data_IF_701090258283
#
_entry.id   IF_701090258283
#
_cell.length_a   1.000
_cell.length_b   1.000
_cell.length_c   1.000
_cell.angle_alpha   90.00
_cell.angle_beta   90.00
_cell.angle_gamma   90.00
#
_symmetry.space_group_name_H-M   'P 1'
#
loop_
_entity.id
_entity.type
_entity.pdbx_description
1 polymer ?
#
# COMPACT_ATOMS: atom_id res chain seq x y z
N UNK A 1 6.93 13.24 -4.58
CA UNK A 1 7.16 12.20 -3.27
C UNK A 1 7.22 11.42 -4.63
N UNK A 2 8.39 10.55 -4.70
CA UNK A 2 9.21 9.96 -5.25
C UNK A 2 8.55 8.49 -5.59
N UNK A 3 8.36 8.04 -4.05
CA UNK A 3 8.13 6.60 -4.00
C UNK A 3 7.03 6.78 -2.33
N UNK A 4 6.69 4.90 -1.92
CA UNK A 4 6.13 4.84 -0.99
C UNK A 4 7.12 4.97 -0.05
N UNK A 5 8.25 5.29 0.02
CA UNK A 5 9.12 5.33 0.97
C UNK A 5 9.16 6.70 1.82
N UNK A 6 9.25 7.47 0.48
CA UNK A 6 8.83 8.85 0.30
C UNK A 6 6.84 9.32 1.45
N UNK A 7 6.67 8.50 1.15
CA UNK A 7 4.67 8.43 1.41
C UNK A 7 5.00 8.23 3.20
N UNK A 8 5.80 6.93 3.75
CA UNK A 8 6.08 6.69 4.91
C UNK A 8 6.70 8.01 5.83
N UNK A 9 7.89 8.85 4.83
CA UNK A 9 8.41 9.72 5.54
C UNK A 9 7.14 10.98 6.08
N UNK A 10 6.56 11.16 4.80
CA UNK A 10 4.94 11.83 5.17
C UNK A 10 4.12 11.45 5.75
N UNK A 11 3.88 10.73 5.90
CA UNK A 11 3.34 9.82 7.30
C UNK A 11 3.82 10.16 8.65
N UNK A 12 5.04 10.13 9.08
CA UNK A 12 6.18 10.54 10.10
C UNK A 12 5.89 12.01 10.22
N UNK A 13 6.10 13.57 8.91
CA UNK A 13 5.82 14.19 9.29
C UNK A 13 4.76 14.90 9.74
N UNK A 14 3.26 14.36 9.29
CA UNK A 14 2.26 14.45 9.73
C UNK A 14 1.70 13.99 11.06
N UNK A 15 2.85 13.13 11.66
CA UNK A 15 2.93 12.98 13.00
C UNK A 15 1.73 11.94 13.53
N UNK A 16 1.39 10.84 12.34
CA UNK A 16 0.56 10.11 12.12
C UNK A 16 1.41 8.92 13.35
N UNK A 17 0.05 8.43 14.24
CA UNK A 17 0.71 7.38 15.04
C UNK A 17 -0.02 5.97 15.14
N UNK A 18 -1.12 5.77 14.33
CA UNK A 18 -1.92 4.83 13.59
C UNK A 18 -2.38 4.45 12.37
N UNK A 19 -1.85 3.63 12.40
CA UNK A 19 -2.21 3.03 10.65
C UNK A 19 -2.21 1.63 10.32
N UNK A 20 -3.03 1.12 9.68
CA UNK A 20 -3.01 -0.11 8.77
C UNK A 20 -1.99 -0.52 7.91
N UNK A 21 -1.40 -1.58 6.99
CA UNK A 21 -0.85 -2.39 5.78
C UNK A 21 -1.96 -3.58 5.97
N UNK A 22 -2.66 -3.50 4.73
CA UNK A 22 -3.22 -4.22 4.08
C UNK A 22 -2.44 -4.92 3.31
N UNK A 23 -1.98 -6.32 3.76
CA UNK A 23 -1.24 -6.68 2.74
C UNK A 23 0.36 -6.38 2.88
N UNK A 24 0.92 -7.79 3.56
CA UNK A 24 2.24 -7.70 4.42
C UNK A 24 3.23 -8.27 3.51
N UNK A 25 2.96 -9.21 3.30
CA UNK A 25 4.03 -10.39 2.52
C UNK A 25 5.30 -10.65 3.34
N UNK A 26 6.44 -10.20 3.22
CA UNK A 26 7.66 -10.18 3.82
C UNK A 26 7.87 -9.17 5.26
N UNK A 27 7.21 -8.02 5.35
CA UNK A 27 6.93 -7.49 6.26
C UNK A 27 7.79 -6.17 6.05
N UNK A 28 8.11 -6.02 4.44
CA UNK A 28 9.30 -4.83 3.70
C UNK A 28 8.68 -3.47 4.55
N UNK A 29 7.66 -3.29 3.64
CA UNK A 29 7.07 -2.02 4.32
C UNK A 29 6.37 -1.53 5.62
N UNK A 30 5.89 -2.47 6.09
CA UNK A 30 5.77 -2.89 7.96
C UNK A 30 6.54 -1.75 8.52
N UNK A 31 8.31 -2.76 8.39
CA UNK A 31 9.87 -2.31 8.77
C UNK A 31 9.80 -0.60 8.49
N UNK A 32 9.82 -0.28 7.09
CA UNK A 32 9.90 1.31 6.76
C UNK A 32 8.82 1.79 7.42
N UNK A 33 7.75 1.65 7.15
CA UNK A 33 6.66 2.75 8.33
C UNK A 33 6.78 2.59 9.73
N UNK A 34 7.24 1.28 10.36
CA UNK A 34 7.65 1.84 11.98
C UNK A 34 9.13 2.57 12.08
N UNK A 35 9.98 2.25 11.32
CA UNK A 35 11.14 2.47 11.09
C UNK A 35 11.35 4.51 11.38
N UNK A 36 10.81 4.76 9.91
CA UNK A 36 10.84 6.16 9.83
C UNK A 36 9.62 6.78 10.58
N UNK A 37 8.50 5.83 11.44
CA UNK A 37 8.14 6.54 12.29
C UNK A 37 7.74 5.75 13.89
N UNK A 38 8.43 5.74 14.49
CA UNK A 38 9.27 4.92 15.77
C UNK A 38 7.39 5.31 17.18
N UNK A 39 6.85 6.14 16.97
CA UNK A 39 6.14 6.39 17.71
C UNK A 39 4.87 5.44 16.97
N UNK A 40 4.67 5.10 15.68
CA UNK A 40 3.61 4.44 15.48
C UNK A 40 3.27 3.05 15.73
N UNK A 41 2.18 2.66 15.58
CA UNK A 41 1.32 1.57 16.28
C UNK A 41 0.68 1.35 14.86
N UNK A 42 1.87 -0.07 14.56
CA UNK A 42 0.90 -0.29 13.04
C UNK A 42 0.28 -1.63 13.27
N UNK A 43 -1.06 -2.00 12.37
CA UNK A 43 -1.71 -2.96 12.27
C UNK A 43 -1.43 -3.76 11.22
N UNK A 44 -0.57 -5.18 10.72
CA UNK A 44 -0.49 -5.83 9.81
C UNK A 44 -0.94 -6.47 9.15
N UNK A 45 -2.07 -6.44 8.04
CA UNK A 45 -3.00 -7.62 8.01
C UNK A 45 -2.39 -8.56 6.82
N UNK A 46 -2.31 -9.51 6.90
CA UNK A 46 -2.28 -10.65 5.75
C UNK A 46 -2.63 -11.80 6.09
N UNK A 47 -3.45 -12.53 5.11
CA UNK A 47 -3.74 -13.97 4.92
C UNK A 47 -3.25 -14.96 5.20
N UNK A 48 -1.90 -14.68 4.74
CA UNK A 48 -1.05 -15.85 3.81
C UNK A 48 -0.61 -16.93 3.31
N UNK A 49 -2.04 -16.50 2.50
CA UNK A 49 -3.01 -17.80 1.95
C UNK A 49 -2.22 -18.69 0.69
N UNK A 50 -1.51 -17.64 0.18
CA UNK A 50 -0.73 -18.23 -1.43
C UNK A 50 0.45 -18.83 -1.20
N UNK A 51 0.58 -19.72 -1.86
CA UNK A 51 1.99 -20.89 -1.74
C UNK A 51 3.00 -20.67 -1.60
N UNK A 52 3.74 -18.88 -1.89
CA UNK A 52 5.16 -18.51 -1.99
C UNK A 52 4.96 -17.85 -0.19
N UNK A 53 4.16 -18.26 0.23
CA UNK A 53 3.85 -17.03 1.97
C UNK A 53 4.15 -17.84 3.08
N UNK A 54 4.04 -19.09 2.87
CA UNK A 54 4.59 -19.76 4.19
C UNK A 54 5.73 -19.58 4.76
N UNK A 55 6.76 -18.96 4.04
CA UNK A 55 8.20 -18.59 4.66
C UNK A 55 7.63 -17.60 4.76
N UNK A 56 6.71 -16.33 3.90
CA UNK A 56 6.69 -14.99 3.93
C UNK A 56 6.25 -14.68 5.37
N UNK A 57 5.09 -15.22 5.88
CA UNK A 57 4.84 -15.26 7.53
C UNK A 57 6.26 -15.39 7.98
N UNK A 58 6.73 -16.19 8.34
CA UNK A 58 7.58 -16.75 9.37
C UNK A 58 8.94 -15.19 9.17
N UNK A 59 9.26 -14.98 8.02
CA UNK A 59 10.12 -13.90 7.84
C UNK A 59 9.62 -12.37 7.95
N UNK A 60 8.05 -12.22 7.72
CA UNK A 60 7.61 -11.16 8.13
C UNK A 60 7.35 -11.18 9.71
N UNK A 61 7.01 -12.19 10.51
CA UNK A 61 7.74 -11.91 12.44
C UNK A 61 8.70 -11.88 12.36
N UNK A 62 9.79 -12.21 12.52
CA UNK A 62 11.04 -12.35 12.47
C UNK A 62 11.55 -10.86 12.20
N UNK A 63 10.98 -10.33 11.38
CA UNK A 63 11.34 -9.07 10.96
C UNK A 63 10.53 -7.53 11.98
N UNK A 64 9.47 -7.91 12.16
CA UNK A 64 8.82 -7.08 12.78
C UNK A 64 8.73 -7.27 14.28
N UNK A 65 9.60 -8.27 14.35
CA UNK A 65 9.43 -8.80 16.01
C UNK A 65 9.83 -7.65 17.26
N UNK A 66 10.62 -6.70 17.10
CA UNK A 66 10.83 -5.49 17.73
C UNK A 66 10.51 -4.12 17.23
N UNK A 67 9.51 -4.13 16.64
CA UNK A 67 8.30 -3.05 16.43
C UNK A 67 7.49 -2.83 16.71
N UNK A 68 6.78 -1.80 17.05
CA UNK A 68 5.39 -1.65 17.28
C UNK A 68 4.47 -2.01 16.46
N UNK A 69 4.06 -3.44 16.01
CA UNK A 69 3.45 -3.76 14.94
C UNK A 69 2.61 -5.11 15.73
N UNK A 70 1.28 -5.00 15.43
CA UNK A 70 0.24 -6.02 15.39
C UNK A 70 0.05 -6.54 14.29
N UNK A 71 0.39 -8.15 14.02
CA UNK A 71 0.18 -9.11 13.30
C UNK A 71 -0.78 -9.44 13.07
N UNK A 72 -2.09 -9.14 12.41
CA UNK A 72 -3.14 -10.27 11.93
C UNK A 72 -3.40 -11.05 10.64
N UNK A 73 -3.28 -12.31 11.29
CA UNK A 73 -3.44 -13.04 9.77
C UNK A 73 -4.07 -13.50 9.79
N UNK A 74 -5.83 -12.64 9.14
CA UNK A 74 -6.40 -13.11 8.78
C UNK A 74 -6.43 -11.99 7.14
N UNK A 75 -7.68 -12.48 6.27
CA UNK A 75 -7.97 -11.97 5.30
C UNK A 75 -8.46 -10.15 5.48
N UNK A 76 -8.45 -9.22 4.76
CA UNK A 76 -8.53 -7.57 4.55
C UNK A 76 -10.04 -8.14 5.33
N UNK A 77 -11.24 -8.48 4.63
CA UNK A 77 -12.35 -8.61 4.72
C UNK A 77 -12.61 -8.96 6.49
N UNK A 78 -12.62 -9.93 6.87
CA UNK A 78 -11.86 -10.51 8.39
C UNK A 78 -11.42 -9.54 9.34
N UNK A 79 -10.71 -9.29 9.11
CA UNK A 79 -9.59 -7.84 9.90
C UNK A 79 -10.64 -6.84 9.87
N UNK A 80 -10.81 -6.09 8.74
CA UNK A 80 -11.62 -4.79 8.77
C UNK A 80 -12.88 -4.74 10.08
N UNK A 81 -13.43 -5.73 10.64
CA UNK A 81 -14.61 -5.79 11.56
C UNK A 81 -14.40 -5.55 12.78
N UNK A 82 -13.00 -5.26 13.22
CA UNK A 82 -12.35 -5.88 14.57
C UNK A 82 -11.82 -3.86 14.62
N UNK A 83 -11.78 -3.54 13.71
CA UNK A 83 -11.10 -1.65 13.53
C UNK A 83 -12.02 -0.90 14.04
N UNK A 84 -12.30 0.06 14.56
CA UNK A 84 -13.38 0.87 14.79
C UNK A 84 -13.04 2.13 13.51
N UNK A 85 -14.16 2.80 13.47
CA UNK A 85 -14.40 3.53 12.50
C UNK A 85 -13.58 4.86 12.77
N UNK A 86 -12.86 5.54 11.87
CA UNK A 86 -12.18 6.75 12.12
C UNK A 86 -10.92 6.35 13.27
N UNK A 87 -10.06 5.54 13.38
CA UNK A 87 -9.28 4.98 14.58
C UNK A 87 -7.94 5.21 13.97
N UNK A 88 -8.04 4.94 12.55
CA UNK A 88 -6.74 5.44 12.07
C UNK A 88 -6.29 6.23 11.72
N UNK A 89 -5.04 6.97 11.52
CA UNK A 89 -4.74 7.93 10.88
C UNK A 89 -4.70 7.98 9.61
N UNK A 90 -3.92 6.26 8.60
CA UNK A 90 -3.99 6.45 7.67
C UNK A 90 -3.86 4.59 6.91
N UNK A 91 -4.15 4.07 6.30
CA UNK A 91 -4.20 3.08 5.53
C UNK A 91 -3.61 2.88 4.61
N UNK A 92 -2.36 1.75 4.13
CA UNK A 92 -1.66 1.44 2.91
C UNK A 92 -2.16 -0.05 2.31
N UNK A 93 -2.74 0.18 1.26
CA UNK A 93 -3.64 -1.04 0.39
C UNK A 93 -2.66 -1.68 -0.77
N UNK A 94 -1.80 -2.85 -0.17
CA UNK A 94 -1.11 -3.44 -1.21
C UNK A 94 -1.13 -5.38 -1.20
N UNK A 95 -2.56 -5.65 -1.31
CA UNK A 95 -2.76 -7.30 -1.09
C UNK A 95 -3.25 -7.07 -2.15
N UNK A 96 -4.77 -7.74 -2.74
CA UNK A 96 -5.00 -8.69 -4.61
C UNK A 96 -5.26 -7.05 -5.05
N UNK A 97 -4.80 -7.33 -6.37
CA UNK A 97 -4.94 -6.35 -7.31
C UNK A 97 -6.00 -6.75 -8.44
N UNK A 98 -7.33 -7.54 -7.88
CA UNK A 98 -8.06 -7.59 -8.91
C UNK A 98 -8.69 -6.51 -8.51
N UNK A 99 -9.47 -5.78 -9.51
CA UNK A 99 -10.43 -4.77 -9.61
C UNK A 99 -11.55 -4.79 -8.23
N UNK A 100 -12.57 -6.41 -8.05
CA UNK A 100 -13.56 -6.06 -6.67
C UNK A 100 -12.47 -6.44 -5.20
N UNK A 101 -11.44 -6.25 -5.50
CA UNK A 101 -11.21 -6.99 -4.31
C UNK A 101 -10.62 -5.20 -3.52
N UNK A 102 -9.52 -4.66 -4.62
CA UNK A 102 -9.78 -3.31 -4.28
C UNK A 102 -10.33 -2.22 -3.86
N UNK A 103 -11.61 -2.41 -4.56
CA UNK A 103 -12.68 -1.87 -4.16
C UNK A 103 -13.31 -2.20 -2.93
N UNK A 104 -13.52 -3.40 -2.89
CA UNK A 104 -14.23 -3.76 -1.02
C UNK A 104 -13.20 -3.46 -0.10
N UNK A 105 -11.47 -3.03 -0.21
CA UNK A 105 -10.49 -2.90 0.45
C UNK A 105 -10.42 -1.07 0.81
N UNK A 106 -10.67 -0.59 -0.34
CA UNK A 106 -10.83 0.79 -0.43
C UNK A 106 -12.08 1.14 0.52
N UNK A 107 -13.25 0.68 0.20
CA UNK A 107 -14.67 1.28 0.87
C UNK A 107 -14.76 1.22 2.10
N UNK A 108 -14.36 -0.18 2.89
CA UNK A 108 -14.12 -0.88 3.65
C UNK A 108 -12.73 -0.10 4.48
N UNK A 109 -11.73 0.02 4.63
CA UNK A 109 -10.41 0.26 4.84
C UNK A 109 -10.72 2.12 5.07
N UNK A 110 -11.40 2.63 3.76
CA UNK A 110 -11.22 4.36 4.10
C UNK A 110 -12.83 4.86 5.29
N UNK A 111 -12.80 3.88 6.07
CA UNK A 111 -14.05 4.01 6.96
C UNK A 111 -13.53 4.07 8.47
N UNK A 112 -11.92 3.80 8.31
CA UNK A 112 -11.52 3.22 9.36
C UNK A 112 -9.94 4.29 9.53
N UNK A 113 -10.15 4.85 8.03
CA UNK A 113 -9.27 6.41 8.23
C UNK A 113 -10.16 7.43 9.27
N UNK A 114 -9.63 8.30 10.14
CA UNK A 114 -10.21 9.11 10.25
C UNK A 114 -10.16 10.24 9.49
N UNK A 115 -10.90 11.48 9.62
CA UNK A 115 -11.34 13.23 8.77
C UNK A 115 -9.56 13.55 8.53
N UNK A 116 -9.25 13.84 7.89
CA UNK A 116 -7.52 14.77 7.41
C UNK A 116 -6.66 13.20 7.78
N UNK A 117 -6.94 12.11 7.95
CA UNK A 117 -6.19 10.70 7.45
C UNK A 117 -6.07 10.57 6.03
N UNK A 118 -5.16 9.72 5.65
CA UNK A 118 -4.47 9.65 4.47
C UNK A 118 -4.80 7.94 4.27
N UNK A 119 -5.52 7.69 2.93
CA UNK A 119 -6.12 6.38 2.47
C UNK A 119 -5.05 5.90 1.11
N UNK A 120 -4.51 5.19 1.32
CA UNK A 120 -3.41 4.88 0.29
C UNK A 120 -3.70 3.96 -0.33
N UNK A 121 -2.25 3.30 -1.22
CA UNK A 121 -2.12 1.88 -1.07
C UNK A 121 -1.20 1.87 -2.90
N UNK A 122 -0.43 0.59 -3.05
CA UNK A 122 0.27 0.24 -4.28
C UNK A 122 0.17 0.02 -5.38
N UNK A 123 1.00 0.09 -6.80
CA UNK A 123 0.79 -0.42 -7.85
C UNK A 123 -0.70 -0.11 -8.54
N UNK A 124 -0.58 1.17 -8.48
CA UNK A 124 -1.32 2.19 -9.37
C UNK A 124 -0.56 2.41 -10.85
N UNK A 125 -0.62 1.00 -11.53
CA UNK A 125 -0.65 0.62 -13.01
C UNK A 125 -0.44 -0.06 -14.22
N UNK A 126 -0.50 0.10 -15.11
CA UNK A 126 -1.06 -0.87 -16.18
C UNK A 126 -0.08 -2.32 -16.22
N UNK A 127 -0.47 -3.38 -15.84
CA UNK A 127 0.23 -4.93 -15.16
C UNK A 127 0.04 -5.23 -17.47
N UNK A 128 1.36 -6.18 -17.12
CA UNK A 128 1.86 -6.96 -18.48
C UNK A 128 0.09 -7.24 -19.33
N UNK A 129 -0.99 -7.64 -18.09
CA UNK A 129 -1.80 -8.56 -18.98
C UNK A 129 -2.73 -7.56 -19.84
N UNK A 130 -2.34 -6.09 -19.71
CA UNK A 130 -3.74 -4.98 -19.20
C UNK A 130 -4.60 -4.79 -18.20
N UNK A 131 -4.17 -5.45 -17.00
CA UNK A 131 -5.46 -5.45 -15.90
C UNK A 131 -4.94 -3.82 -15.14
N UNK A 132 -5.77 -3.10 -15.28
CA UNK A 132 -6.25 -1.56 -14.63
C UNK A 132 -6.82 -2.00 -12.83
N UNK A 133 -7.03 -3.46 -12.70
CA UNK A 133 -7.82 -3.56 -11.43
C UNK A 133 -7.81 -2.43 -10.63
N UNK A 134 -6.15 -1.88 -9.95
CA UNK A 134 -6.02 -0.85 -8.71
C UNK A 134 -6.62 0.52 -9.47
N UNK A 135 -6.08 0.59 -10.89
CA UNK A 135 -6.42 1.89 -11.10
C UNK A 135 -7.94 2.55 -11.64
N UNK A 136 -8.49 1.65 -11.89
CA UNK A 136 -10.06 1.39 -11.98
C UNK A 136 -10.60 1.93 -10.68
N UNK A 137 -10.39 0.57 -9.51
CA UNK A 137 -10.99 0.73 -8.50
C UNK A 137 -10.60 2.26 -7.99
N UNK A 138 -9.56 2.60 -7.67
CA UNK A 138 -9.16 3.89 -7.66
C UNK A 138 -9.52 5.03 -7.77
N UNK A 139 -9.77 4.85 -8.95
CA UNK A 139 -10.19 6.27 -9.88
C UNK A 139 -11.56 6.16 -9.71
N UNK A 140 -12.83 5.17 -9.68
CA UNK A 140 -13.72 5.04 -9.54
C UNK A 140 -13.85 5.58 -7.99
N UNK A 141 -13.40 5.26 -7.11
CA UNK A 141 -13.67 5.60 -5.48
C UNK A 141 -13.73 6.87 -5.78
N UNK A 142 -12.18 7.70 -5.95
CA UNK A 142 -11.84 9.02 -5.76
C UNK A 142 -12.98 10.19 -6.15
N UNK A 143 -13.23 9.35 -7.94
CA UNK A 143 -14.43 10.47 -8.71
C UNK A 143 -15.75 10.19 -8.16
N UNK A 144 -16.11 9.17 -7.07
CA UNK A 144 -17.37 9.22 -6.43
C UNK A 144 -17.33 10.01 -5.13
N UNK A 145 -16.99 10.37 -4.32
CA UNK A 145 -16.34 10.78 -3.28
C UNK A 145 -15.70 12.06 -3.31
N UNK A 146 -15.43 12.45 -4.90
CA UNK A 146 -14.94 13.95 -5.13
C UNK A 146 -13.41 13.83 -4.00
N UNK A 147 -12.94 13.24 -4.16
CA UNK A 147 -11.41 13.15 -3.55
C UNK A 147 -10.62 13.51 -4.31
N UNK A 148 -9.35 14.40 -4.01
CA UNK A 148 -8.05 14.43 -4.73
C UNK A 148 -6.79 13.31 -5.02
N UNK A 149 -7.00 12.71 -6.07
CA UNK A 149 -6.48 11.74 -6.28
C UNK A 149 -4.36 12.00 -6.09
N UNK A 150 -3.35 11.83 -5.83
CA UNK A 150 -1.97 12.08 -5.83
C UNK A 150 -1.41 10.69 -5.77
N UNK A 151 -0.45 10.89 -6.65
CA UNK A 151 0.58 9.45 -6.72
C UNK A 151 1.78 10.23 -7.02
N UNK A 152 2.55 9.22 -6.39
CA UNK A 152 4.47 9.21 -6.67
C UNK A 152 4.62 9.58 -7.70
N UNK A 153 6.14 9.87 -7.65
CA UNK A 153 6.25 10.70 -9.21
C UNK A 153 6.85 9.70 -10.58
N UNK A 154 7.20 8.18 -9.82
CA UNK A 154 7.87 7.43 -10.97
C UNK A 154 6.93 6.77 -12.05
N UNK A 155 5.59 7.39 -12.46
CA UNK A 155 4.58 7.38 -12.75
C UNK A 155 5.18 7.39 -14.65
N UNK A 156 5.93 8.62 -15.00
CA UNK A 156 6.50 9.18 -15.42
C UNK A 156 8.08 8.05 -16.52
N UNK A 157 8.68 7.20 -15.52
CA UNK A 157 9.17 6.87 -16.09
C UNK A 157 8.82 5.17 -16.73
N UNK A 158 7.18 4.55 -16.30
CA UNK A 158 6.91 3.58 -16.35
C UNK A 158 5.99 3.91 -17.52
N UNK A 159 5.58 5.22 -17.73
CA UNK A 159 4.58 5.27 -19.33
C UNK A 159 5.77 5.48 -20.48
N UNK A 160 6.48 5.97 -20.23
CA UNK A 160 7.70 6.44 -21.18
C UNK A 160 8.44 5.12 -21.67
N UNK A 161 8.71 4.20 -20.41
CA UNK A 161 8.87 2.71 -20.67
C UNK A 161 8.29 2.44 -21.83
N UNK A 162 6.98 2.09 -21.23
CA UNK A 162 6.05 1.10 -22.04
C UNK A 162 5.41 1.81 -23.67
N UNK A 163 5.03 3.38 -23.64
CA UNK A 163 5.11 4.59 -24.54
C UNK A 163 6.19 4.00 -25.85
N UNK A 164 7.66 3.37 -25.03
CA UNK A 164 8.47 4.04 -26.32
C UNK A 164 9.10 2.03 -26.91
N UNK A 165 8.89 1.08 -25.96
CA UNK A 165 9.17 -0.47 -25.67
C UNK A 165 8.16 -0.87 -26.04
N UNK A 166 6.79 -0.71 -25.98
CA UNK A 166 5.87 -1.93 -25.13
C UNK A 166 5.86 -2.98 -24.20
N UNK A 167 6.92 -2.85 -23.76
CA UNK A 167 7.24 -3.39 -22.36
C UNK A 167 6.97 -3.13 -20.79
N UNK A 168 6.19 -3.11 -20.22
CA UNK A 168 6.22 -2.94 -18.80
C UNK A 168 7.41 -3.03 -17.78
N UNK A 169 8.39 -2.13 -17.19
CA UNK A 169 9.41 -2.28 -16.86
C UNK A 169 10.15 -3.44 -16.25
N UNK A 170 10.69 -4.07 -17.19
CA UNK A 170 11.62 -4.99 -16.02
C UNK A 170 13.12 -4.13 -16.92
N UNK A 171 13.86 -3.95 -15.51
CA UNK A 171 15.87 -3.91 -15.49
C UNK A 171 15.72 -3.17 -16.76
N UNK A 172 16.16 -1.84 -16.61
CA UNK A 172 16.96 -1.50 -18.11
C UNK A 172 18.24 -1.30 -17.47
N UNK A 173 19.11 -1.86 -16.69
CA UNK A 173 20.50 -1.81 -16.02
C UNK A 173 21.01 -3.14 -15.45
N UNK A 174 20.06 -4.09 -15.91
CA UNK A 174 20.39 -5.22 -14.68
C UNK A 174 20.87 -5.58 -13.28
N UNK A 175 21.11 -4.40 -12.87
CA UNK A 175 21.65 -3.48 -11.42
C UNK A 175 20.63 -3.92 -10.29
N UNK A 176 19.99 -4.52 -9.96
CA UNK A 176 19.51 -4.48 -8.63
C UNK A 176 19.35 -4.23 -7.40
N UNK A 177 19.11 -2.80 -6.68
CA UNK A 177 19.35 -2.59 -5.36
C UNK A 177 18.01 -3.56 -4.61
N UNK A 178 17.75 -3.78 -3.92
CA UNK A 178 16.91 -4.47 -3.30
C UNK A 178 15.89 -3.53 -2.94
N UNK A 179 16.27 -2.48 -2.41
CA UNK A 179 15.11 -1.19 -2.13
C UNK A 179 14.71 -0.58 -3.38
N UNK A 180 15.59 -0.26 -4.74
CA UNK A 180 14.79 0.01 -5.69
C UNK A 180 13.89 -0.86 -6.67
N UNK A 181 13.69 -2.15 -6.06
CA UNK A 181 13.12 -2.88 -6.73
C UNK A 181 11.30 -2.97 -6.26
N UNK A 182 11.54 -2.57 -5.25
CA UNK A 182 9.93 -2.64 -4.07
C UNK A 182 9.22 -1.17 -4.54
N UNK A 183 10.33 -0.12 -4.91
CA UNK A 183 9.92 1.03 -5.37
C UNK A 183 9.61 1.45 -6.88
N UNK A 184 9.88 0.92 -7.31
CA UNK A 184 9.03 0.95 -9.13
C UNK A 184 7.77 1.24 -9.41
N UNK A 185 6.65 0.68 -8.71
CA UNK A 185 5.15 0.76 -8.80
C UNK A 185 4.79 2.22 -8.25
N UNK A 186 3.99 2.98 -9.41
CA UNK A 186 3.66 3.64 -8.25
C UNK A 186 2.63 3.94 -6.89
N UNK A 187 2.85 4.53 -5.88
CA UNK A 187 1.44 4.62 -5.20
C UNK A 187 0.91 5.81 -5.32
N UNK A 188 -0.34 5.55 -4.80
CA UNK A 188 -1.89 6.39 -4.91
C UNK A 188 -2.29 6.69 -3.63
N UNK A 189 -2.66 7.87 -3.41
CA UNK A 189 -3.33 8.37 -1.92
C UNK A 189 -4.27 9.60 -2.22
N UNK A 190 -4.97 9.64 -1.62
CA UNK A 190 -6.12 10.92 -1.04
C UNK A 190 -5.92 10.93 0.19
N UNK A 191 -6.29 12.04 0.77
CA UNK A 191 -6.72 12.82 1.86
C UNK A 191 -8.00 12.39 1.98
N UNK A 192 -9.03 12.01 2.99
CA UNK A 192 -10.34 12.03 3.62
C UNK A 192 -10.69 13.16 3.80
N UNK A 193 -12.03 13.30 3.79
CA UNK A 193 -12.27 14.94 3.89
C UNK A 193 -13.45 14.67 4.41
N UNK A 194 -14.40 13.72 4.23
CA UNK A 194 -15.69 13.01 4.56
C UNK A 194 -15.76 12.10 5.22
#
# INVERSE_FOLDING_TARGET
MDNRIELAKHFAALEFTSGAEIGVCHGRYSEILCRTNPKLKLLAVDDWRRNITHESYAVAKLRLANLNVTIDRRSSMDAVGDVADESLDFVFIDADHKYTSVCDDIREWSKKVRIGGIVSGHDYYITRGQNMGVINAVDEYVAEHGYTLQLTNKIRRAESLYQRTGKVGHALDGKWDSLTKDDRQPSWYFTKTE
#
